data_IF_619775942685
#
_entry.id   IF_619775942685
#
_cell.length_a   1.000
_cell.length_b   1.000
_cell.length_c   1.000
_cell.angle_alpha   90.00
_cell.angle_beta   90.00
_cell.angle_gamma   90.00
#
_symmetry.space_group_name_H-M   'P 1'
#
loop_
_entity.id
_entity.type
_entity.pdbx_description
1 polymer ?
#
# COMPACT_ATOMS: atom_id res chain seq x y z
N UNK A 1 1.26 19.73 4.42
CA UNK A 1 1.98 18.28 4.71
C UNK A 1 2.24 17.68 3.23
N UNK A 2 3.73 17.01 3.40
CA UNK A 2 3.92 16.14 1.88
C UNK A 2 2.84 15.12 2.08
N UNK A 3 2.60 15.18 0.53
CA UNK A 3 2.08 13.77 0.21
C UNK A 3 2.83 12.17 0.46
N UNK A 4 2.26 11.39 0.92
CA UNK A 4 2.95 10.11 0.90
C UNK A 4 3.91 9.61 -0.10
N UNK A 5 3.33 9.53 -1.49
CA UNK A 5 4.54 9.35 -2.59
C UNK A 5 5.74 10.42 -2.91
N UNK A 6 5.16 11.62 -2.29
CA UNK A 6 6.54 12.68 -1.88
C UNK A 6 7.27 12.19 -1.21
N UNK A 7 6.81 12.18 0.11
CA UNK A 7 7.80 11.62 0.97
C UNK A 7 8.56 10.21 0.88
N UNK A 8 8.20 9.05 0.14
CA UNK A 8 9.11 8.12 -0.12
C UNK A 8 9.52 8.50 -1.70
N UNK A 9 9.56 9.53 -2.04
CA UNK A 9 10.62 9.99 -3.06
C UNK A 9 11.66 10.62 -3.05
N UNK A 10 11.47 11.44 -1.75
CA UNK A 10 12.64 12.09 -0.66
C UNK A 10 13.78 11.38 -0.27
N UNK A 11 12.91 10.16 0.20
CA UNK A 11 14.05 9.06 0.86
C UNK A 11 14.79 7.89 0.09
N UNK A 12 13.98 8.32 -1.17
CA UNK A 12 14.93 6.90 -2.37
C UNK A 12 15.64 8.35 -3.06
N UNK A 13 15.61 9.29 -3.21
CA UNK A 13 16.51 10.75 -3.67
C UNK A 13 17.62 10.70 -2.49
N UNK A 14 17.76 10.30 -1.29
CA UNK A 14 18.36 9.86 0.08
C UNK A 14 19.46 9.08 -0.20
N UNK A 15 19.15 7.82 -1.54
CA UNK A 15 19.44 6.73 -1.43
C UNK A 15 18.95 5.83 -0.50
N UNK A 16 17.77 6.00 0.48
CA UNK A 16 17.71 4.80 1.15
C UNK A 16 17.12 3.45 0.46
N UNK A 17 18.01 2.49 0.38
CA UNK A 17 17.89 0.89 -0.22
C UNK A 17 16.60 -0.15 0.41
N UNK A 18 16.23 0.34 1.26
CA UNK A 18 15.26 -0.10 1.71
C UNK A 18 14.11 1.29 2.43
N UNK A 19 12.51 0.84 2.48
CA UNK A 19 11.55 1.72 3.09
C UNK A 19 10.72 1.15 3.51
N UNK A 20 9.73 1.10 4.60
CA UNK A 20 8.86 0.52 5.05
C UNK A 20 7.48 1.43 4.96
N UNK A 21 6.05 0.88 4.62
CA UNK A 21 4.96 1.92 4.07
C UNK A 21 4.39 1.03 4.76
N UNK A 22 3.69 2.11 5.64
CA UNK A 22 2.28 1.52 5.71
C UNK A 22 1.14 2.09 5.43
N UNK A 23 0.22 1.46 4.21
CA UNK A 23 -0.86 1.57 3.98
C UNK A 23 -1.86 0.89 3.89
N UNK A 24 -3.14 1.13 3.91
CA UNK A 24 -3.86 0.69 4.31
C UNK A 24 -4.72 -0.62 3.08
N UNK A 25 -5.70 -1.46 2.99
CA UNK A 25 -5.26 -2.30 2.11
C UNK A 25 -6.13 -1.91 1.07
N UNK A 26 -7.22 -0.74 1.29
CA UNK A 26 -8.38 0.05 0.69
C UNK A 26 -7.59 0.94 -0.40
N UNK A 27 -6.88 1.35 0.26
CA UNK A 27 -5.59 2.73 -0.48
C UNK A 27 -4.60 1.84 -1.51
N UNK A 28 -4.73 0.68 -1.48
CA UNK A 28 -3.71 0.09 -1.99
C UNK A 28 -3.39 -0.16 -4.24
N UNK A 29 -4.64 0.19 -4.62
CA UNK A 29 -4.67 0.23 -6.03
C UNK A 29 -4.10 2.05 -6.07
N UNK A 30 -4.90 2.78 -5.37
CA UNK A 30 -4.21 4.46 -5.95
C UNK A 30 -2.82 4.65 -5.11
N UNK A 31 -2.08 4.32 -4.32
CA UNK A 31 -1.19 4.09 -4.10
C UNK A 31 -0.50 3.72 -5.48
N UNK A 32 -0.60 2.37 -5.46
CA UNK A 32 0.22 2.04 -6.25
C UNK A 32 0.14 2.14 -7.53
N UNK A 33 -1.01 2.78 -8.43
CA UNK A 33 -1.13 4.33 -9.63
C UNK A 33 0.16 5.08 -9.40
N UNK A 34 -0.10 5.91 -8.16
CA UNK A 34 0.12 7.04 -7.80
C UNK A 34 1.59 7.14 -8.39
N UNK A 35 2.34 5.85 -7.35
CA UNK A 35 3.79 5.84 -7.42
C UNK A 35 4.65 5.14 -8.75
N UNK A 36 3.57 4.58 -9.37
CA UNK A 36 3.68 3.95 -10.76
C UNK A 36 3.82 5.21 -11.30
N UNK A 37 3.09 6.03 -11.85
CA UNK A 37 3.11 7.39 -12.47
C UNK A 37 4.29 8.35 -11.90
N UNK A 38 4.21 8.63 -10.67
CA UNK A 38 5.67 9.25 -10.35
C UNK A 38 6.84 8.49 -11.14
N UNK A 39 7.09 7.33 -10.87
CA UNK A 39 8.20 6.33 -11.55
C UNK A 39 8.50 6.70 -12.83
N UNK A 40 7.29 6.65 -13.71
CA UNK A 40 7.44 6.52 -15.25
C UNK A 40 7.62 8.27 -15.33
N UNK A 41 6.93 9.34 -14.54
CA UNK A 41 7.68 10.64 -15.15
C UNK A 41 8.85 10.56 -14.53
N UNK A 42 9.54 10.18 -13.74
CA UNK A 42 11.14 10.23 -13.23
C UNK A 42 11.94 9.47 -13.80
N UNK A 43 11.29 8.25 -14.81
CA UNK A 43 12.25 7.69 -15.64
C UNK A 43 12.70 6.42 -14.93
N UNK A 44 12.18 5.98 -13.83
CA UNK A 44 12.61 4.45 -12.90
C UNK A 44 11.46 3.96 -12.96
N UNK A 45 11.85 2.10 -12.88
CA UNK A 45 11.10 0.92 -13.50
C UNK A 45 10.45 0.73 -12.44
N UNK A 46 9.74 0.45 -12.23
CA UNK A 46 8.77 -0.07 -10.55
C UNK A 46 8.36 -1.04 -10.66
N UNK A 47 8.64 -2.29 -9.70
CA UNK A 47 8.58 -3.25 -10.09
C UNK A 47 7.55 -3.94 -8.70
N UNK A 48 6.61 -4.92 -8.86
CA UNK A 48 5.98 -5.54 -7.55
C UNK A 48 6.35 -7.08 -7.85
N UNK A 49 6.61 -7.56 -6.68
CA UNK A 49 6.39 -8.95 -6.00
C UNK A 49 5.22 -9.40 -5.52
N UNK A 50 4.71 -10.50 -5.53
CA UNK A 50 2.97 -10.87 -4.71
C UNK A 50 3.60 -12.28 -3.78
N UNK A 51 3.75 -12.17 -3.05
CA UNK A 51 4.30 -13.73 -2.29
C UNK A 51 2.92 -14.71 -2.62
N UNK A 52 1.41 -14.27 -3.44
CA UNK A 52 0.95 -15.28 -3.42
C UNK A 52 1.10 -16.35 -4.85
N UNK A 53 1.63 -15.53 -6.09
CA UNK A 53 1.98 -16.49 -7.30
C UNK A 53 3.46 -16.47 -7.31
N UNK A 54 4.40 -16.18 -6.48
CA UNK A 54 5.83 -16.05 -6.36
C UNK A 54 6.09 -15.33 -7.96
N UNK A 55 5.67 -14.39 -8.57
CA UNK A 55 6.21 -13.90 -9.74
C UNK A 55 6.41 -11.72 -8.84
N UNK A 56 7.37 -11.76 -10.29
CA UNK A 56 8.00 -10.64 -10.23
C UNK A 56 7.03 -10.02 -11.67
N UNK A 57 6.81 -8.03 -11.66
CA UNK A 57 5.97 -7.97 -12.09
C UNK A 57 6.62 -6.02 -12.47
N UNK A 58 6.84 -5.77 -13.61
CA UNK A 58 7.09 -4.46 -13.87
C UNK A 58 5.32 -4.13 -13.73
N UNK A 59 5.33 -2.66 -13.16
CA UNK A 59 4.00 -1.69 -13.54
C UNK A 59 4.25 -0.93 -14.10
N UNK A 60 3.11 -0.87 -15.03
CA UNK A 60 3.16 0.51 -15.86
C UNK A 60 1.49 1.07 -16.08
N UNK A 61 1.85 2.44 -16.15
CA UNK A 61 0.42 2.94 -16.19
C UNK A 61 -0.27 2.85 -18.23
N UNK A 62 -1.19 2.42 -18.44
CA UNK A 62 -1.38 2.40 -20.02
C UNK A 62 -3.04 3.28 -19.39
N UNK A 63 -2.99 4.37 -20.27
CA UNK A 63 -3.63 5.69 -20.31
C UNK A 63 -4.22 5.62 -18.38
N UNK A 64 -5.41 5.52 -17.92
CA UNK A 64 -5.62 5.89 -16.37
C UNK A 64 -5.93 4.38 -15.62
N UNK A 65 -4.98 2.75 -16.48
CA UNK A 65 -5.23 2.21 -15.80
C UNK A 65 -3.70 1.45 -15.41
N UNK A 66 -3.12 0.80 -14.13
CA UNK A 66 -2.55 0.29 -13.70
C UNK A 66 -2.33 -1.48 -14.58
N UNK A 67 -1.29 -1.55 -15.34
CA UNK A 67 -1.22 -3.16 -15.97
C UNK A 67 0.08 -3.36 -15.41
N UNK A 68 0.40 -4.83 -14.96
CA UNK A 68 1.37 -5.61 -14.80
C UNK A 68 2.10 -6.10 -16.25
N UNK A 69 3.47 -6.29 -16.68
CA UNK A 69 3.87 -7.02 -17.41
C UNK A 69 5.12 -7.79 -16.72
N UNK A 70 5.06 -9.03 -16.46
CA UNK A 70 5.77 -10.10 -16.09
C UNK A 70 7.56 -9.66 -16.41
N UNK A 71 7.99 -10.02 -15.66
CA UNK A 71 10.24 -9.83 -15.36
C UNK A 71 10.57 -11.36 -15.91
N UNK A 72 10.75 -11.78 -17.18
CA UNK A 72 11.31 -12.38 -17.85
C UNK A 72 12.35 -12.83 -17.15
N UNK A 73 13.24 -12.48 -16.73
CA UNK A 73 14.69 -12.77 -15.65
C UNK A 73 14.54 -12.97 -14.38
N UNK A 74 13.37 -13.45 -13.75
CA UNK A 74 12.80 -13.28 -12.47
C UNK A 74 12.29 -14.77 -13.03
N UNK A 75 13.17 -16.00 -12.43
CA UNK A 75 12.60 -17.73 -12.66
C UNK A 75 12.37 -17.96 -11.28
N UNK A 76 11.36 -18.05 -10.46
CA UNK A 76 11.18 -18.36 -8.79
C UNK A 76 11.58 -20.10 -9.02
N UNK A 77 12.06 -20.27 -7.78
CA UNK A 77 12.43 -21.53 -7.49
C UNK A 77 11.32 -22.74 -7.73
N UNK A 78 11.83 -23.47 -8.52
CA UNK A 78 10.67 -24.71 -8.77
C UNK A 78 10.39 -25.87 -7.90
N UNK A 79 11.54 -26.21 -7.53
CA UNK A 79 11.05 -27.48 -6.19
C UNK A 79 11.42 -25.97 -4.32
N UNK A 80 10.49 -26.15 -4.32
CA UNK A 80 10.49 -25.08 -3.20
C UNK A 80 10.87 -26.45 -1.69
N UNK A 81 11.41 -26.46 -0.89
CA UNK A 81 12.01 -27.45 -0.38
C UNK A 81 12.27 -26.29 1.14
N UNK A 82 12.11 -25.55 1.05
CA UNK A 82 12.74 -25.01 2.38
C UNK A 82 11.63 -23.75 2.53
N UNK A 83 11.23 -22.85 3.39
CA UNK A 83 10.43 -21.64 3.25
C UNK A 83 10.76 -20.55 2.94
N UNK A 84 12.28 -20.39 2.89
CA UNK A 84 13.66 -19.24 2.41
C UNK A 84 13.21 -19.16 0.88
N UNK A 85 12.29 -20.38 0.10
CA UNK A 85 12.76 -20.37 -1.01
C UNK A 85 11.56 -19.56 -1.59
N UNK A 86 10.73 -19.43 -0.76
CA UNK A 86 9.73 -18.54 -1.10
C UNK A 86 10.04 -16.70 -1.22
N UNK A 87 11.34 -16.79 -0.73
CA UNK A 87 12.01 -15.38 -0.78
C UNK A 87 12.89 -15.43 -2.07
N UNK A 88 12.92 -16.17 -3.09
CA UNK A 88 13.79 -16.00 -3.60
C UNK A 88 14.18 -14.59 -4.58
N UNK A 89 13.09 -13.70 -4.70
CA UNK A 89 12.96 -12.64 -5.24
C UNK A 89 13.88 -11.57 -4.39
N UNK A 90 14.32 -11.51 -2.87
CA UNK A 90 15.36 -10.90 -2.27
C UNK A 90 16.49 -11.40 -2.68
N UNK A 91 17.19 -12.69 -3.04
CA UNK A 91 18.26 -13.29 -3.55
C UNK A 91 18.08 -12.64 -5.21
N UNK A 92 17.25 -12.59 -5.71
CA UNK A 92 17.13 -11.76 -7.46
C UNK A 92 17.42 -10.17 -7.03
N UNK A 93 17.05 -9.72 -6.18
CA UNK A 93 16.99 -8.34 -6.57
C UNK A 93 18.09 -7.94 -5.48
N UNK A 94 18.99 -8.91 -5.23
CA UNK A 94 20.61 -8.42 -4.43
C UNK A 94 21.12 -8.58 -5.77
N UNK A 95 21.09 -9.34 -6.69
CA UNK A 95 22.27 -9.78 -7.55
C UNK A 95 22.15 -9.65 -8.97
N UNK A 96 20.74 -9.14 -9.32
CA UNK A 96 20.15 -8.93 -10.74
C UNK A 96 20.56 -7.53 -11.18
N UNK A 97 20.92 -7.23 -12.46
CA UNK A 97 21.19 -5.99 -13.01
C UNK A 97 20.27 -4.96 -12.72
N UNK A 98 18.79 -5.37 -13.05
CA UNK A 98 17.46 -4.22 -13.09
C UNK A 98 18.02 -3.18 -11.71
N UNK A 99 17.61 -1.82 -12.33
CA UNK A 99 17.31 -1.06 -11.39
C UNK A 99 16.23 -0.12 -11.35
N UNK A 100 15.53 0.19 -10.21
CA UNK A 100 14.46 1.10 -9.87
C UNK A 100 14.01 0.52 -8.43
N UNK A 101 12.50 0.34 -8.55
CA UNK A 101 12.11 0.42 -7.20
C UNK A 101 11.33 -1.01 -7.36
N UNK A 102 11.35 -1.76 -5.84
CA UNK A 102 10.71 -3.54 -5.63
C UNK A 102 9.72 -2.91 -4.93
N UNK A 103 8.58 -3.40 -5.19
CA UNK A 103 7.96 -3.46 -4.29
C UNK A 103 7.37 -5.08 -3.64
N UNK A 104 7.35 -4.86 -2.35
CA UNK A 104 7.59 -6.38 -1.81
C UNK A 104 6.54 -6.62 -0.65
N UNK A 105 5.32 -7.15 -1.33
CA UNK A 105 4.04 -7.71 -0.16
C UNK A 105 4.18 -8.47 0.53
N UNK A 106 3.00 -8.33 1.66
CA UNK A 106 3.51 -9.87 2.50
C UNK A 106 4.41 -10.12 3.32
N UNK A 107 5.56 -9.14 3.51
CA UNK A 107 6.35 -9.23 4.24
C UNK A 107 6.68 -8.90 5.32
N UNK A 108 5.69 -8.29 6.06
CA UNK A 108 5.22 -7.74 7.65
C UNK A 108 4.70 -8.93 8.35
N UNK A 109 4.30 -9.55 8.47
CA UNK A 109 3.93 -11.04 9.27
C UNK A 109 5.37 -11.63 9.27
N UNK A 110 6.44 -11.97 8.76
CA UNK A 110 7.74 -12.53 8.89
C UNK A 110 8.78 -11.51 9.89
N UNK A 111 8.66 -10.63 9.34
CA UNK A 111 9.55 -9.45 9.96
C UNK A 111 9.02 -8.57 11.22
N UNK A 112 8.01 -8.84 11.98
CA UNK A 112 6.96 -8.14 13.13
C UNK A 112 7.95 -8.18 14.35
N UNK A 113 7.20 -9.68 15.16
CA UNK A 113 8.21 -9.77 15.87
C UNK A 113 8.56 -11.73 16.30
N UNK A 114 8.93 -11.72 17.66
CA UNK A 114 9.45 -12.80 17.72
C UNK A 114 8.50 -14.04 17.86
N UNK A 115 7.97 -15.13 16.77
CA UNK A 115 7.67 -16.53 16.66
C UNK A 115 8.15 -17.31 17.79
N UNK A 116 6.85 -18.10 18.40
CA UNK A 116 7.87 -19.21 19.57
C UNK A 116 7.87 -20.56 18.27
N UNK A 117 6.68 -20.75 16.89
CA UNK A 117 7.21 -21.65 16.31
C UNK A 117 8.94 -21.44 15.69
N UNK A 118 9.83 -22.44 15.75
CA UNK A 118 11.64 -22.71 15.49
C UNK A 118 11.14 -22.24 13.91
N UNK A 119 10.47 -22.87 13.33
CA UNK A 119 10.50 -23.04 11.88
C UNK A 119 10.14 -21.72 10.98
N UNK A 120 9.42 -21.25 11.67
CA UNK A 120 9.10 -19.56 11.63
C UNK A 120 9.98 -18.56 12.24
N UNK A 121 10.74 -19.26 13.06
CA UNK A 121 11.57 -17.54 13.33
C UNK A 121 12.95 -18.30 12.79
N UNK A 122 13.39 -18.84 12.07
CA UNK A 122 14.52 -19.76 11.63
C UNK A 122 14.16 -18.48 9.50
N UNK A 123 13.05 -18.76 9.35
CA UNK A 123 13.09 -18.21 7.99
C UNK A 123 12.43 -16.38 8.04
N UNK A 124 12.01 -16.41 9.36
CA UNK A 124 11.77 -14.89 10.06
C UNK A 124 13.33 -14.16 10.20
N UNK A 125 14.09 -14.85 10.58
CA UNK A 125 16.26 -14.42 10.97
C UNK A 125 16.68 -14.22 9.47
N UNK A 126 16.23 -15.07 8.78
CA UNK A 126 16.85 -15.40 7.35
C UNK A 126 16.38 -14.20 6.44
N UNK A 127 15.06 -13.86 6.77
CA UNK A 127 14.67 -12.77 5.62
C UNK A 127 15.05 -11.54 6.33
N UNK A 128 14.81 -11.13 7.80
CA UNK A 128 15.62 -10.18 8.44
C UNK A 128 16.89 -9.77 7.90
N UNK A 129 18.15 -11.16 8.00
CA UNK A 129 19.70 -10.89 7.08
C UNK A 129 19.66 -10.78 6.03
N UNK A 130 18.51 -11.12 4.74
CA UNK A 130 18.27 -10.83 3.93
C UNK A 130 18.12 -9.36 3.41
N UNK A 131 17.06 -8.77 4.12
CA UNK A 131 17.14 -7.16 4.01
C UNK A 131 18.04 -6.14 4.42
N UNK A 132 18.90 -6.98 5.25
CA UNK A 132 20.23 -6.22 5.55
C UNK A 132 20.85 -6.55 4.77
N UNK A 133 21.47 -7.27 4.06
CA UNK A 133 22.02 -7.30 3.17
C UNK A 133 21.60 -6.71 2.01
N UNK A 134 19.84 -6.75 1.63
CA UNK A 134 19.50 -5.58 0.61
C UNK A 134 20.28 -4.12 0.97
N UNK A 135 19.78 -4.02 1.75
CA UNK A 135 20.05 -2.61 2.23
C UNK A 135 22.34 -1.93 1.91
N UNK A 136 22.61 -3.23 2.37
CA UNK A 136 24.44 -3.11 2.43
C UNK A 136 24.92 -2.97 1.01
N UNK A 137 24.18 -4.09 0.04
CA UNK A 137 24.54 -4.41 -1.69
C UNK A 137 24.24 -3.05 -2.23
N UNK A 138 22.75 -2.97 -2.25
CA UNK A 138 22.01 -1.45 -2.61
C UNK A 138 22.55 -0.60 -2.63
N UNK A 139 23.20 0.02 -1.82
CA UNK A 139 23.72 1.41 -1.19
C UNK A 139 24.20 2.09 -2.58
N UNK A 140 23.70 2.85 -3.17
CA UNK A 140 24.45 3.56 -4.75
C UNK A 140 24.16 2.92 -6.19
N UNK A 141 22.97 1.69 -5.46
CA UNK A 141 22.96 0.66 -6.97
C UNK A 141 21.85 1.25 -7.46
N UNK A 142 20.97 2.14 -7.43
CA UNK A 142 19.89 2.78 -7.71
C UNK A 142 18.67 1.68 -7.33
N UNK A 143 18.85 0.92 -6.43
CA UNK A 143 17.83 -0.25 -6.81
C UNK A 143 17.02 0.46 -4.87
N UNK A 144 15.83 0.28 -4.59
CA UNK A 144 15.12 0.59 -3.83
C UNK A 144 14.31 -0.37 -3.17
N UNK A 145 14.63 -1.13 -2.29
CA UNK A 145 13.01 -2.10 -2.31
C UNK A 145 11.84 -1.27 -1.08
N UNK A 146 10.83 -1.60 -1.20
CA UNK A 146 9.86 -0.73 -0.72
C UNK A 146 8.94 -2.15 0.04
N UNK A 147 9.01 -2.18 1.65
CA UNK A 147 8.21 -3.47 2.34
C UNK A 147 6.39 -2.48 2.56
N UNK A 148 6.00 -3.03 1.54
CA UNK A 148 4.55 -2.53 1.93
C UNK A 148 3.74 -3.42 2.80
N UNK A 149 2.50 -2.74 3.45
CA UNK A 149 1.59 -3.86 4.10
C UNK A 149 0.97 -3.08 5.12
N UNK A 150 -0.36 -3.06 5.28
CA UNK A 150 -1.17 -2.44 6.49
C UNK A 150 -0.72 -2.02 7.50
N UNK A 151 0.18 -3.07 8.02
CA UNK A 151 0.76 -2.66 9.16
C UNK A 151 2.23 -2.79 9.13
N UNK A 152 3.03 -1.71 9.34
CA UNK A 152 4.92 -1.66 8.86
C UNK A 152 5.02 -2.47 10.18
N UNK A 153 4.71 -2.88 11.02
CA UNK A 153 5.59 -3.26 12.10
C UNK A 153 7.02 -4.29 11.86
N UNK A 154 7.77 -3.22 12.25
CA UNK A 154 9.41 -4.09 12.07
C UNK A 154 9.69 -4.19 14.22
N UNK A 155 10.50 -5.75 13.97
CA UNK A 155 11.57 -6.27 15.08
C UNK A 155 12.19 -5.20 15.25
N UNK A 156 12.61 -4.97 16.31
CA UNK A 156 13.30 -3.89 17.04
C UNK A 156 14.82 -3.77 16.68
N UNK A 157 15.42 -5.10 16.40
CA UNK A 157 16.60 -5.09 15.78
C UNK A 157 16.78 -4.84 14.15
N UNK A 158 15.79 -4.56 13.37
CA UNK A 158 15.79 -4.22 12.41
C UNK A 158 14.73 -2.60 11.89
N UNK A 159 14.39 -2.05 13.02
CA UNK A 159 13.32 -0.50 13.00
C UNK A 159 14.36 0.29 12.64
N UNK A 160 15.71 0.04 13.28
CA UNK A 160 16.63 1.20 13.50
C UNK A 160 16.96 1.52 11.99
N UNK A 161 17.45 0.13 10.85
CA UNK A 161 18.15 0.49 9.69
C UNK A 161 17.05 0.96 8.92
N UNK A 162 15.31 0.65 8.97
CA UNK A 162 14.60 0.55 7.74
C UNK A 162 13.92 1.96 7.94
N UNK A 163 13.73 2.72 7.65
CA UNK A 163 12.71 3.95 7.72
C UNK A 163 11.52 3.89 7.38
N UNK A 164 10.50 3.78 7.90
CA UNK A 164 9.11 3.59 7.86
C UNK A 164 8.82 4.65 7.83
N UNK A 165 7.47 5.00 7.03
CA UNK A 165 6.27 5.86 6.80
C UNK A 165 5.04 5.43 6.56
N UNK A 166 4.19 6.30 7.02
CA UNK A 166 2.59 5.93 7.32
C UNK A 166 1.79 6.68 6.19
N UNK A 167 0.83 5.70 5.55
CA UNK A 167 -0.07 6.63 5.07
C UNK A 167 -1.50 6.82 5.61
N UNK A 168 -1.50 8.46 6.21
CA UNK A 168 -1.82 9.50 6.98
C UNK A 168 -3.10 9.24 6.69
N UNK A 169 -4.33 9.58 7.55
CA UNK A 169 -5.97 9.89 6.68
C UNK A 169 -5.57 11.20 6.03
N UNK A 170 -6.57 11.34 4.62
CA UNK A 170 -6.71 12.96 4.14
C UNK A 170 -6.68 13.94 5.28
N UNK A 171 -6.59 15.31 4.79
CA UNK A 171 -6.99 16.46 5.76
C UNK A 171 -8.30 16.64 4.85
N UNK A 172 -8.62 17.67 5.10
CA UNK A 172 -10.18 18.32 4.68
C UNK A 172 -10.07 18.66 3.66
N UNK A 173 -8.83 19.74 3.19
CA UNK A 173 -8.40 19.95 1.58
C UNK A 173 -8.05 19.01 0.71
N UNK A 174 -7.38 17.98 1.18
CA UNK A 174 -6.82 16.98 0.09
C UNK A 174 -8.75 16.68 0.03
N UNK A 175 -9.16 16.24 0.68
CA UNK A 175 -10.86 15.18 -0.18
C UNK A 175 -11.37 16.30 -0.83
N UNK A 176 -11.42 17.59 -0.59
CA UNK A 176 -11.79 18.56 -1.52
C UNK A 176 -11.70 18.69 -2.65
N UNK A 177 -10.23 18.37 -2.85
CA UNK A 177 -9.49 18.56 -3.94
C UNK A 177 -10.07 17.46 -5.17
N UNK A 178 -9.98 16.34 -4.40
CA UNK A 178 -10.08 14.75 -4.55
C UNK A 178 -11.79 15.21 -5.57
N UNK A 179 -12.67 15.41 -4.66
CA UNK A 179 -13.92 15.70 -4.80
C UNK A 179 -14.15 16.06 -6.28
N UNK A 180 -13.69 17.56 -5.74
CA UNK A 180 -13.49 18.60 -7.69
C UNK A 180 -13.36 17.61 -8.69
N UNK A 181 -12.70 16.41 -8.65
CA UNK A 181 -11.77 15.42 -9.80
C UNK A 181 -12.58 14.64 -9.66
N UNK A 182 -13.78 14.22 -9.26
CA UNK A 182 -14.68 13.38 -9.26
C UNK A 182 -16.19 13.40 -9.64
N UNK A 183 -16.46 14.57 -8.75
CA UNK A 183 -17.72 14.50 -9.00
C UNK A 183 -18.13 15.78 -9.99
N UNK A 184 -19.87 15.56 -10.56
CA UNK A 184 -19.75 16.86 -12.11
C UNK A 184 -20.26 17.73 -11.05
N UNK A 185 -19.57 18.98 -12.55
CA UNK A 185 -19.28 20.36 -12.43
C UNK A 185 -20.74 21.19 -11.28
N UNK A 186 -22.06 19.95 -11.53
CA UNK A 186 -23.13 20.39 -11.05
C UNK A 186 -23.08 20.76 -9.09
N UNK A 187 -21.84 20.01 -8.61
CA UNK A 187 -22.39 20.35 -7.49
C UNK A 187 -21.24 21.58 -7.02
N UNK A 188 -21.97 22.67 -6.48
CA UNK A 188 -21.29 24.04 -5.53
C UNK A 188 -20.06 23.87 -4.69
N UNK A 189 -18.88 24.84 -5.15
CA UNK A 189 -18.23 24.57 -3.88
C UNK A 189 -18.54 24.17 -2.38
N UNK A 190 -19.77 24.84 -1.98
CA UNK A 190 -20.30 24.89 -0.67
C UNK A 190 -20.45 23.31 -0.58
N UNK A 191 -21.44 22.45 -1.48
CA UNK A 191 -21.72 21.29 -1.33
C UNK A 191 -20.66 20.08 -1.12
N UNK A 192 -19.60 20.67 -2.06
CA UNK A 192 -18.22 19.72 -2.20
C UNK A 192 -17.41 20.00 -0.77
N UNK A 193 -17.41 21.10 -0.09
CA UNK A 193 -17.11 20.99 0.91
C UNK A 193 -17.89 20.49 2.72
N UNK A 194 -18.86 20.52 2.46
CA UNK A 194 -20.14 19.68 2.87
C UNK A 194 -19.64 18.12 3.29
N UNK A 195 -19.45 17.89 1.82
CA UNK A 195 -19.71 16.21 1.34
C UNK A 195 -17.99 15.92 1.77
N UNK A 196 -16.92 17.01 1.40
CA UNK A 196 -15.71 16.38 2.63
C UNK A 196 -15.90 16.50 4.06
N UNK A 197 -16.13 17.36 4.87
CA UNK A 197 -16.41 17.53 6.22
C UNK A 197 -17.50 16.52 6.73
N UNK A 198 -18.21 15.63 5.96
CA UNK A 198 -19.39 14.45 6.30
C UNK A 198 -17.79 12.72 6.13
N UNK A 199 -17.18 13.42 5.35
CA UNK A 199 -15.88 12.21 4.46
C UNK A 199 -14.95 12.42 5.67
N UNK A 200 -14.71 13.33 6.74
CA UNK A 200 -13.40 13.47 7.62
C UNK A 200 -13.04 12.33 8.25
N UNK A 201 -12.15 11.52 8.35
CA UNK A 201 -11.80 10.22 8.96
C UNK A 201 -12.26 8.61 7.85
N UNK A 202 -12.23 9.10 6.48
CA UNK A 202 -12.22 7.91 5.61
C UNK A 202 -11.25 8.22 5.08
N UNK A 203 -10.71 7.17 4.10
CA UNK A 203 -9.66 7.14 2.98
C UNK A 203 -10.20 7.67 2.00
N UNK A 204 -9.59 8.21 0.99
CA UNK A 204 -9.60 9.03 -0.38
C UNK A 204 -10.68 7.33 -1.05
N UNK A 205 -9.95 6.11 -1.23
CA UNK A 205 -10.94 5.08 -1.54
C UNK A 205 -12.25 4.66 -1.20
N UNK A 206 -12.32 5.10 0.25
CA UNK A 206 -13.07 4.63 0.56
C UNK A 206 -14.58 5.49 0.35
N UNK A 207 -14.15 6.53 0.29
CA UNK A 207 -14.61 8.30 -0.26
C UNK A 207 -15.92 7.51 -1.53
N UNK A 208 -14.54 7.06 -2.51
CA UNK A 208 -15.23 6.85 -3.79
C UNK A 208 -16.00 5.90 -3.93
N UNK A 209 -15.87 5.21 -3.07
CA UNK A 209 -16.41 3.88 -2.87
C UNK A 209 -17.82 4.28 -2.52
N UNK A 210 -18.07 5.15 -1.22
CA UNK A 210 -19.55 5.76 -0.50
C UNK A 210 -19.50 6.74 -1.86
N UNK A 211 -19.48 7.49 -2.17
CA UNK A 211 -20.03 7.85 -3.80
C UNK A 211 -20.68 7.51 -4.08
N UNK A 212 -19.92 6.38 -4.91
CA UNK A 212 -20.78 5.22 -6.14
C UNK A 212 -21.95 4.89 -5.70
N UNK A 213 -21.26 4.07 -4.31
CA UNK A 213 -22.98 3.17 -3.71
C UNK A 213 -23.78 4.76 -3.58
N UNK A 214 -23.60 5.76 -3.15
CA UNK A 214 -24.68 7.03 -2.94
C UNK A 214 -25.49 7.41 -3.91
N UNK A 215 -24.58 7.55 -5.24
CA UNK A 215 -25.26 7.73 -6.93
C UNK A 215 -26.15 6.55 -7.04
N UNK A 216 -25.45 5.51 -7.41
CA UNK A 216 -26.13 4.06 -7.56
C UNK A 216 -27.59 3.90 -7.13
N UNK A 217 -27.70 4.22 -5.55
CA UNK A 217 -29.21 3.86 -4.78
C UNK A 217 -29.70 5.21 -4.96
N UNK A 218 -29.73 6.35 -6.36
CA UNK A 218 -30.42 7.62 -6.18
C UNK A 218 -31.43 7.35 -7.41
N UNK A 219 -30.72 5.88 -8.11
CA UNK A 219 -32.13 5.74 -9.09
C UNK A 219 -33.25 5.36 -8.73
N UNK A 220 -33.41 5.06 -7.84
CA UNK A 220 -35.18 4.79 -7.06
C UNK A 220 -35.46 6.11 -6.63
N UNK A 221 -36.77 6.45 -6.83
CA UNK A 221 -37.79 7.61 -6.28
C UNK A 221 -37.31 8.23 -5.34
N UNK A 222 -37.09 8.92 -4.89
CA UNK A 222 -36.83 9.76 -3.39
C UNK A 222 -35.77 11.20 -3.46
N UNK A 223 -35.80 11.82 -4.07
CA UNK A 223 -34.43 13.50 -3.96
C UNK A 223 -33.91 14.05 -2.75
N UNK A 224 -34.78 13.51 -1.46
CA UNK A 224 -34.53 14.28 -0.30
C UNK A 224 -33.38 14.09 0.23
N UNK A 225 -32.71 13.02 0.08
CA UNK A 225 -31.51 12.43 1.07
C UNK A 225 -30.14 13.31 0.26
N UNK A 226 -28.88 14.21 0.80
CA UNK A 226 -28.37 14.90 0.72
C UNK A 226 -27.10 13.87 0.29
N UNK A 227 -25.77 13.89 -0.57
CA UNK A 227 -25.12 13.17 -0.60
C UNK A 227 -23.90 12.84 0.78
N UNK A 228 -23.60 13.88 1.01
CA UNK A 228 -23.06 14.11 2.30
C UNK A 228 -23.63 13.54 3.72
N UNK A 229 -24.98 13.12 3.76
CA UNK A 229 -25.73 12.17 4.83
C UNK A 229 -25.60 10.72 4.53
N UNK A 230 -25.67 10.65 2.92
CA UNK A 230 -25.45 9.06 2.51
C UNK A 230 -24.14 8.84 2.40
N UNK A 231 -23.26 9.82 2.49
CA UNK A 231 -21.61 10.02 2.92
C UNK A 231 -21.41 9.34 4.43
N UNK A 232 -21.99 10.18 5.44
CA UNK A 232 -22.43 10.16 7.14
C UNK A 232 -22.54 8.37 7.07
N UNK A 233 -24.03 8.26 6.69
CA UNK A 233 -24.71 6.94 6.91
C UNK A 233 -23.60 5.81 6.36
N UNK A 234 -22.61 6.03 5.42
CA UNK A 234 -22.02 4.72 5.26
C UNK A 234 -20.85 4.58 5.54
N UNK A 235 -19.89 6.01 5.74
CA UNK A 235 -19.16 5.94 6.93
C UNK A 235 -19.37 5.61 8.86
N UNK A 236 -20.79 5.52 8.82
CA UNK A 236 -21.07 4.84 10.25
C UNK A 236 -21.37 3.51 10.04
N UNK A 237 -21.43 3.31 8.94
CA UNK A 237 -21.89 1.06 8.07
C UNK A 237 -20.40 0.27 8.43
N UNK A 238 -19.34 1.59 7.72
CA UNK A 238 -17.97 1.05 7.90
C UNK A 238 -17.25 0.95 9.37
N UNK A 239 -17.33 1.99 10.26
CA UNK A 239 -17.26 2.47 11.91
C UNK A 239 -17.19 0.80 12.23
N UNK A 240 -19.20 0.75 11.67
CA UNK A 240 -19.60 -1.08 12.93
C UNK A 240 -19.23 -2.08 12.40
N UNK A 241 -18.76 -2.01 11.12
CA UNK A 241 -17.69 -2.82 10.61
C UNK A 241 -16.21 -3.61 11.09
N UNK A 242 -15.80 -2.20 11.52
CA UNK A 242 -14.69 -2.31 12.03
C UNK A 242 -14.85 -3.00 13.66
N UNK A 243 -15.50 -2.00 14.10
CA UNK A 243 -15.64 -2.45 15.49
C UNK A 243 -16.39 -3.81 15.32
N UNK A 244 -17.16 -4.74 14.77
CA UNK A 244 -17.43 -6.35 15.09
C UNK A 244 -16.41 -7.10 14.36
N UNK A 245 -15.04 -6.65 13.56
CA UNK A 245 -14.31 -7.15 13.54
C UNK A 245 -13.15 -7.26 14.55
N UNK A 246 -13.32 -6.51 15.75
CA UNK A 246 -12.13 -6.79 16.66
C UNK A 246 -13.13 -7.53 17.95
N UNK A 247 -14.30 -7.74 17.75
CA UNK A 247 -14.80 -8.21 18.88
C UNK A 247 -14.60 -9.93 19.02
N UNK A 248 -14.47 -10.64 17.92
CA UNK A 248 -13.99 -12.03 16.82
C UNK A 248 -12.93 -12.26 17.43
N UNK A 249 -11.66 -11.08 17.23
CA UNK A 249 -10.36 -11.60 17.88
C UNK A 249 -10.29 -11.94 19.04
N UNK A 250 -11.07 -11.23 19.97
CA UNK A 250 -10.93 -11.13 21.47
C UNK A 250 -11.63 -12.46 21.93
N UNK A 251 -12.77 -13.81 21.32
CA UNK A 251 -13.00 -14.89 21.11
C UNK A 251 -12.34 -16.09 21.40
N UNK A 252 -10.78 -16.19 20.96
CA UNK A 252 -10.74 -17.48 20.14
C UNK A 252 -9.30 -17.38 21.32
N UNK A 253 -9.48 -16.62 22.47
CA UNK A 253 -8.26 -16.91 23.49
C UNK A 253 -8.92 -17.72 24.88
N UNK A 254 -9.43 -18.62 25.03
CA UNK A 254 -10.12 -19.53 26.00
C UNK A 254 -9.50 -20.98 25.77
#
# INVERSE_FOLDING_TARGET
>A
MADLVSQLFNLIEQQNPLIAVESPSQERIRLLEKLTSECALRNVNCYIWMLEDDQLYRLQINGQQLSLEQVSEYKPNTTKTVREDYFEVLRFWKTTSLQGILILEGIFPWISQATIDSDFFLTAEWIKSALINLKLYNQNSHKTAILLGPNASLSSDIAALIPTITQELPTVEKINAHLESILPTTYSSIEINEIANASVGMYLADIEIGIRSAIAETTVEIQEVSLADKLSNYKISLLKRGATRKSWVKQDKV
#
